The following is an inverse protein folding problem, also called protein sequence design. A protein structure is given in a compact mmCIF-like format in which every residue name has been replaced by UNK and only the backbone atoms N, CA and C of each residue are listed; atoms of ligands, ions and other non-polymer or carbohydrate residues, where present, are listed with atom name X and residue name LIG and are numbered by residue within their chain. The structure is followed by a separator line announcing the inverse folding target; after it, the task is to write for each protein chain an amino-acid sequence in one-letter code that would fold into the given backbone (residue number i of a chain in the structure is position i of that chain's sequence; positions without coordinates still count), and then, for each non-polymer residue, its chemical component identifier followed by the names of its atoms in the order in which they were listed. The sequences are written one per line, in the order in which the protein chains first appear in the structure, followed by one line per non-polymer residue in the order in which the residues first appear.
data_IF_085327222648
#
_entry.id   IF_085327222648
#
_cell.length_a   1.000
_cell.length_b   1.000
_cell.length_c   1.000
_cell.angle_alpha   90.00
_cell.angle_beta   90.00
_cell.angle_gamma   90.00
#
_symmetry.space_group_name_H-M   'P 1'
#
loop_
_entity.id
_entity.type
_entity.pdbx_description
1 polymer ?
#
# COMPACT_ATOMS: atom_id res chain seq x y z
N UNK A 1 1.19 -28.25 7.31
CA UNK A 1 0.89 -26.80 7.00
C UNK A 1 1.91 -25.79 6.21
N UNK A 2 1.84 -25.85 4.66
CA UNK A 2 2.59 -24.74 3.89
C UNK A 2 3.12 -24.01 4.67
N UNK A 3 4.55 -23.50 4.97
CA UNK A 3 5.02 -22.46 5.20
C UNK A 3 5.53 -21.17 4.44
N UNK A 4 4.17 -20.63 3.58
CA UNK A 4 3.55 -19.96 2.58
C UNK A 4 5.00 -18.50 2.50
N UNK A 5 5.78 -18.66 2.86
CA UNK A 5 6.51 -16.89 2.94
C UNK A 5 8.01 -17.26 3.14
N UNK A 6 8.90 -18.09 2.44
CA UNK A 6 10.45 -17.94 2.37
C UNK A 6 10.43 -16.78 2.16
N UNK A 7 10.14 -15.76 3.00
CA UNK A 7 10.51 -14.06 2.31
C UNK A 7 12.09 -13.70 2.31
N UNK A 8 13.07 -14.22 2.56
CA UNK A 8 14.26 -14.03 2.17
C UNK A 8 14.85 -13.65 0.65
N UNK A 9 14.07 -14.30 -0.06
CA UNK A 9 14.62 -13.84 -1.38
C UNK A 9 13.57 -13.17 -2.15
N UNK A 10 12.70 -12.98 -1.37
CA UNK A 10 11.00 -12.35 -2.03
C UNK A 10 11.39 -10.42 -1.96
N UNK A 11 11.71 -9.60 -0.80
CA UNK A 11 12.00 -8.96 -0.72
C UNK A 11 13.06 -8.01 -1.43
N UNK A 12 12.98 -7.64 -2.64
CA UNK A 12 13.58 -7.31 -3.65
C UNK A 12 13.10 -5.53 -4.23
N UNK A 13 11.87 -5.46 -4.14
CA UNK A 13 11.66 -4.40 -4.83
C UNK A 13 11.49 -3.05 -3.99
N UNK A 14 12.43 -1.84 -3.84
CA UNK A 14 12.65 -0.53 -3.04
C UNK A 14 11.42 -0.31 -3.35
N UNK A 15 10.41 0.30 -1.92
CA UNK A 15 9.31 1.26 -2.28
C UNK A 15 9.63 1.88 -0.80
N UNK A 16 8.67 2.86 -0.84
CA UNK A 16 9.14 4.28 -0.30
C UNK A 16 7.60 4.69 0.34
N UNK A 17 7.84 4.28 2.08
CA UNK A 17 6.04 5.15 2.71
C UNK A 17 6.35 6.54 2.86
N UNK A 18 5.11 7.16 2.26
CA UNK A 18 4.99 8.55 2.65
C UNK A 18 3.71 8.36 3.43
N UNK A 19 4.02 9.52 4.60
CA UNK A 19 2.65 10.37 5.27
C UNK A 19 2.29 11.87 4.68
N UNK A 20 0.97 12.26 4.70
CA UNK A 20 0.68 13.12 4.82
C UNK A 20 0.39 14.34 5.61
N UNK A 21 0.97 15.03 5.45
CA UNK A 21 0.64 16.80 6.56
C UNK A 21 -0.34 17.65 5.99
N UNK A 22 -1.05 17.94 6.85
CA UNK A 22 -2.22 19.13 6.01
C UNK A 22 -1.40 20.24 5.91
N UNK A 23 -0.84 21.13 5.19
CA UNK A 23 -0.50 22.85 5.14
C UNK A 23 -1.88 23.51 4.91
N UNK A 24 -2.01 24.16 6.12
CA UNK A 24 -2.83 25.56 5.78
C UNK A 24 -2.40 26.36 4.92
N UNK A 25 -3.20 27.08 3.98
CA UNK A 25 -2.65 28.00 3.28
C UNK A 25 -3.24 29.19 3.32
N UNK A 26 -3.07 30.71 3.39
CA UNK A 26 -3.49 31.72 3.65
C UNK A 26 -4.61 32.16 3.76
N UNK A 27 -5.52 31.14 2.72
CA UNK A 27 -6.89 31.94 1.74
C UNK A 27 -7.89 30.68 2.97
N UNK A 28 -7.08 29.62 3.75
CA UNK A 28 -8.15 28.59 4.27
C UNK A 28 -8.26 27.46 3.84
N UNK A 29 -7.43 27.43 2.51
CA UNK A 29 -7.34 25.80 1.95
C UNK A 29 -6.48 24.75 2.52
N UNK A 30 -6.50 23.60 2.53
CA UNK A 30 -6.26 22.84 3.34
C UNK A 30 -5.02 21.72 1.76
N UNK A 31 -3.85 21.57 1.64
CA UNK A 31 -2.93 20.92 0.49
C UNK A 31 -2.12 20.09 1.49
N UNK A 32 -2.09 18.32 0.81
CA UNK A 32 -1.76 17.72 1.81
C UNK A 32 -0.23 17.81 1.44
N UNK A 33 0.92 17.82 1.80
CA UNK A 33 1.96 17.53 1.85
C UNK A 33 2.47 16.30 2.55
N UNK A 34 3.09 15.47 1.27
CA UNK A 34 3.59 13.81 1.06
C UNK A 34 5.04 14.43 1.75
N UNK A 35 5.23 13.38 2.90
CA UNK A 35 6.46 13.18 3.07
C UNK A 35 6.94 11.71 2.98
N UNK A 36 8.36 11.53 2.87
CA UNK A 36 9.02 9.99 2.81
C UNK A 36 9.41 10.30 4.61
N UNK A 37 8.69 8.79 4.94
CA UNK A 37 8.99 8.60 6.39
C UNK A 37 10.16 7.29 6.25
N UNK A 38 9.98 6.41 5.67
CA UNK A 38 10.61 5.13 5.83
C UNK A 38 10.78 4.64 4.26
N UNK A 39 12.16 4.18 3.79
CA UNK A 39 12.50 3.32 2.18
C UNK A 39 13.23 1.89 2.77
N UNK A 40 12.29 0.86 2.23
CA UNK A 40 12.67 -0.59 2.38
C UNK A 40 12.28 -1.43 1.48
N UNK A 41 12.39 -2.94 1.72
CA UNK A 41 12.73 -4.21 0.44
C UNK A 41 10.94 -4.30 0.66
N UNK A 42 10.15 -4.65 -0.58
CA UNK A 42 8.92 -5.73 -0.43
C UNK A 42 8.83 -6.48 -1.55
N UNK A 43 8.28 -7.39 -1.26
CA UNK A 43 7.11 -8.07 -2.12
C UNK A 43 6.01 -7.53 -2.70
N UNK A 44 6.35 -7.40 -4.11
CA UNK A 44 5.25 -6.72 -4.62
C UNK A 44 4.34 -7.83 -5.51
N UNK A 45 2.70 -7.33 -5.03
CA UNK A 45 1.81 -8.52 -6.20
C UNK A 45 1.00 -7.40 -6.89
N UNK A 46 0.53 -7.73 -7.83
CA UNK A 46 -0.79 -7.35 -8.22
C UNK A 46 -1.66 -8.43 -7.76
N UNK A 47 -2.75 -7.57 -7.06
CA UNK A 47 -4.17 -8.54 -6.70
C UNK A 47 -5.29 -8.28 -7.90
N UNK A 48 -5.49 -9.48 -8.45
CA UNK A 48 -6.71 -9.65 -9.54
C UNK A 48 -7.88 -9.80 -8.38
N UNK A 49 -8.58 -8.54 -8.11
CA UNK A 49 -9.96 -8.29 -7.59
C UNK A 49 -11.12 -8.79 -9.03
N UNK A 50 -11.29 -10.23 -8.22
CA UNK A 50 -12.61 -10.35 -9.36
C UNK A 50 -13.20 -9.17 -9.56
N UNK A 51 -13.59 -8.41 -10.68
CA UNK A 51 -14.74 -7.27 -11.19
C UNK A 51 -15.79 -7.79 -10.04
N UNK A 52 -16.59 -6.61 -9.04
CA UNK A 52 -17.57 -6.86 -8.39
C UNK A 52 -18.45 -7.14 -9.88
N UNK A 53 -19.37 -7.74 -9.07
CA UNK A 53 -20.92 -8.08 -10.16
C UNK A 53 -20.98 -6.87 -10.63
N UNK A 54 -21.26 -6.11 -9.67
CA UNK A 54 -21.73 -4.24 -9.63
C UNK A 54 -20.75 -3.41 -10.93
N UNK A 55 -19.81 -4.02 -10.90
CA UNK A 55 -18.85 -3.22 -12.30
C UNK A 55 -19.41 -3.78 -13.38
N UNK A 56 -19.82 -5.06 -14.16
CA UNK A 56 -19.99 -5.27 -15.05
C UNK A 56 -21.06 -4.59 -15.73
N UNK A 57 -22.14 -4.32 -14.39
CA UNK A 57 -23.68 -3.83 -14.74
C UNK A 57 -23.26 -1.89 -15.59
N UNK A 58 -21.96 -1.47 -15.18
CA UNK A 58 -22.10 0.13 -15.34
C UNK A 58 -21.09 -0.30 -17.21
N UNK A 59 -20.55 -0.65 -17.65
CA UNK A 59 -19.66 -0.57 -18.56
C UNK A 59 -18.56 0.23 -18.50
N UNK A 60 -18.29 0.64 -17.52
CA UNK A 60 -16.98 1.00 -17.08
C UNK A 60 -16.18 -0.04 -16.21
N UNK A 61 -15.18 0.00 -17.27
CA UNK A 61 -13.77 -0.74 -16.59
C UNK A 61 -13.39 0.18 -15.46
N UNK A 62 -13.72 -0.03 -14.24
CA UNK A 62 -12.65 0.47 -13.25
C UNK A 62 -11.56 -0.06 -13.29
N UNK A 63 -10.09 0.30 -13.82
CA UNK A 63 -8.65 -0.51 -13.91
C UNK A 63 -8.44 -0.09 -12.92
N UNK A 64 -9.00 -0.10 -11.78
CA UNK A 64 -8.16 0.45 -10.38
C UNK A 64 -7.00 -1.03 -10.05
N UNK A 65 -6.34 -0.38 -10.15
CA UNK A 65 -5.00 -1.81 -10.14
C UNK A 65 -4.79 -2.17 -8.17
N UNK A 66 -5.26 -3.11 -7.73
CA UNK A 66 -4.84 -3.17 -6.26
C UNK A 66 -3.69 -4.11 -6.17
N UNK A 67 -2.76 -3.73 -5.65
CA UNK A 67 -1.29 -4.07 -5.11
C UNK A 67 -1.36 -4.65 -3.53
N UNK A 68 -0.56 -5.79 -3.57
CA UNK A 68 -0.32 -6.16 -1.97
C UNK A 68 1.30 -6.25 -2.11
N UNK A 69 1.58 -5.23 -0.76
CA UNK A 69 3.41 -4.96 -0.67
C UNK A 69 2.88 -5.71 0.57
N UNK A 70 4.45 -7.05 0.49
CA UNK A 70 4.64 -7.45 1.84
C UNK A 70 5.75 -6.80 2.26
N UNK A 71 6.12 -6.84 3.71
CA UNK A 71 7.72 -6.48 3.95
C UNK A 71 7.92 -7.05 5.50
N UNK A 72 8.86 -6.45 6.32
CA UNK A 72 8.62 -6.56 7.62
C UNK A 72 8.44 -5.46 7.82
N UNK A 73 7.99 -6.86 9.62
CA UNK A 73 7.23 -5.30 10.12
C UNK A 73 8.10 -3.97 10.89
N UNK A 74 7.13 -2.70 10.60
CA UNK A 74 7.67 -1.99 11.22
C UNK A 74 5.98 -1.15 12.09
N UNK A 75 5.97 -0.49 13.16
CA UNK A 75 5.47 0.22 13.63
C UNK A 75 4.73 1.12 13.00
N UNK A 76 3.36 1.70 13.44
CA UNK A 76 2.93 3.25 12.96
C UNK A 76 2.61 3.17 11.68
N UNK A 77 2.48 2.15 10.74
CA UNK A 77 2.30 1.91 9.33
C UNK A 77 0.44 2.25 9.56
N UNK A 78 -0.01 3.46 8.51
CA UNK A 78 -0.93 3.20 8.84
C UNK A 78 -2.19 3.32 6.93
N UNK A 79 -3.66 3.20 7.19
CA UNK A 79 -4.12 3.73 6.28
C UNK A 79 -4.35 5.38 5.82
N UNK A 80 -3.45 5.84 6.50
CA UNK A 80 -3.54 7.77 6.45
C UNK A 80 -2.08 7.60 5.10
N UNK A 81 -1.31 6.79 5.19
CA UNK A 81 -0.27 6.73 4.52
C UNK A 81 -0.42 6.27 3.01
N UNK A 82 0.76 6.54 1.92
CA UNK A 82 0.97 6.03 0.35
C UNK A 82 2.21 5.20 0.50
N UNK A 83 2.07 4.44 -0.43
CA UNK A 83 3.00 3.57 -0.80
C UNK A 83 3.69 4.28 -2.13
N UNK A 84 5.29 4.61 -2.48
CA UNK A 84 6.12 4.86 -3.81
C UNK A 84 6.57 4.04 -4.40
N UNK A 85 6.20 3.23 -5.22
CA UNK A 85 6.84 2.48 -6.16
C UNK A 85 6.92 2.35 -7.55
N UNK A 86 8.23 2.26 -8.33
CA UNK A 86 8.27 2.89 -9.45
C UNK A 86 7.61 4.38 -9.88
N UNK A 87 8.03 5.12 -9.45
CA UNK A 87 6.90 6.31 -9.39
C UNK A 87 5.66 6.64 -9.30
N UNK A 88 5.02 5.44 -9.18
CA UNK A 88 3.73 5.66 -9.14
C UNK A 88 2.84 5.58 -7.31
N UNK A 89 2.16 6.16 -7.27
CA UNK A 89 1.57 6.19 -5.76
C UNK A 89 0.19 4.95 -5.86
N UNK A 90 0.65 4.71 -4.62
CA UNK A 90 -0.53 3.55 -4.25
C UNK A 90 -1.35 3.99 -2.42
N UNK A 91 -2.13 4.47 -2.44
CA UNK A 91 -3.24 4.96 -1.43
C UNK A 91 -3.42 3.51 -0.52
N UNK A 92 -2.66 3.03 0.53
CA UNK A 92 -2.85 2.22 1.50
C UNK A 92 -4.98 1.88 1.59
N UNK A 93 -4.84 0.76 1.34
CA UNK A 93 -6.26 0.73 2.11
C UNK A 93 -6.07 -0.06 3.27
N UNK A 94 -5.37 -0.90 3.08
CA UNK A 94 -5.13 -2.08 4.33
C UNK A 94 -4.10 -2.42 4.56
N UNK A 95 -3.96 -2.69 6.15
CA UNK A 95 -2.45 -2.83 6.96
C UNK A 95 -2.97 -4.21 7.78
N UNK A 96 -1.94 -4.93 7.21
CA UNK A 96 -2.26 -6.59 8.12
C UNK A 96 -1.20 -6.81 8.64
N UNK A 97 -1.20 -7.35 10.12
CA UNK A 97 -0.01 -7.65 11.16
C UNK A 97 -0.24 -9.22 10.87
N UNK A 98 -0.04 -10.10 9.99
CA UNK A 98 -0.47 -11.60 9.98
C UNK A 98 0.05 -12.33 11.55
N UNK A 99 -0.97 -12.74 12.24
CA UNK A 99 -1.58 -13.08 13.51
C UNK A 99 -0.42 -12.61 14.68
N UNK A 100 -0.39 -11.35 14.15
CA UNK A 100 0.15 -9.95 15.38
C UNK A 100 1.52 -10.36 15.65
N UNK A 101 1.97 -11.17 14.92
CA UNK A 101 3.83 -11.97 15.53
C UNK A 101 5.17 -10.64 15.63
N UNK A 102 4.24 -9.19 14.75
CA UNK A 102 5.54 -8.26 14.50
C UNK A 102 6.53 -8.86 13.98
N UNK A 103 6.46 -9.93 13.04
CA UNK A 103 7.37 -10.17 11.52
C UNK A 103 6.92 -9.35 10.27
N UNK A 104 6.07 -9.69 10.07
CA UNK A 104 5.54 -9.29 8.48
C UNK A 104 4.07 -8.46 8.66
N UNK A 105 4.59 -7.39 7.69
CA UNK A 105 3.16 -6.30 7.50
C UNK A 105 2.68 -6.77 6.08
N UNK A 106 1.68 -6.98 5.57
CA UNK A 106 0.81 -7.32 4.30
C UNK A 106 -0.23 -5.95 4.46
N UNK A 107 0.85 -5.14 3.05
CA UNK A 107 -0.04 -3.63 3.19
C UNK A 107 -1.17 -4.06 1.71
N UNK A 108 -2.05 -3.49 1.78
CA UNK A 108 -3.11 -3.79 0.64
C UNK A 108 -3.55 -1.97 0.00
N UNK A 109 -2.79 -1.87 -1.12
CA UNK A 109 -3.02 -0.27 -1.77
C UNK A 109 -3.75 -0.83 -3.10
N UNK A 110 -4.49 0.64 -3.40
CA UNK A 110 -5.00 0.84 -4.82
C UNK A 110 -4.24 2.28 -5.58
N UNK A 111 -3.79 1.89 -6.46
CA UNK A 111 -3.14 2.42 -7.16
C UNK A 111 -3.93 4.67 -7.75
#
# INVERSE_FOLDING_TARGET
MKNQYNLSSKLRSRITIQKSYEIIDDSGGTTANWVDVIKVFAYVLPLEIPLSAEHIYTNQIITSNYYKFIMRYIPGITCKMRVVYKERFFNIQNVINELEENKILKIIAKE
#
